data_IF_264772316247
#
_entry.id   IF_264772316247
#
_cell.length_a   1.000
_cell.length_b   1.000
_cell.length_c   1.000
_cell.angle_alpha   90.00
_cell.angle_beta   90.00
_cell.angle_gamma   90.00
#
_symmetry.space_group_name_H-M   'P 1'
#
loop_
_entity.id
_entity.type
_entity.pdbx_description
1 polymer ?
#
# COMPACT_ATOMS: atom_id res chain seq x y z
N UNK A 1 4.86 37.84 14.23
CA UNK A 1 4.28 38.13 12.95
C UNK A 1 5.23 37.50 11.42
N UNK A 2 6.92 37.74 11.04
CA UNK A 2 7.72 36.89 10.16
C UNK A 2 7.65 35.71 9.89
N UNK A 3 7.29 35.10 11.22
CA UNK A 3 7.25 33.55 10.81
C UNK A 3 5.96 33.02 10.57
N UNK A 4 4.66 33.42 10.49
CA UNK A 4 4.11 32.93 10.16
C UNK A 4 3.71 33.29 8.61
N UNK A 5 4.36 34.26 8.20
CA UNK A 5 4.21 34.69 6.65
C UNK A 5 5.59 33.73 6.07
N UNK A 6 6.57 33.48 6.28
CA UNK A 6 7.37 32.57 6.02
C UNK A 6 6.92 31.16 6.00
N UNK A 7 5.88 30.48 7.11
CA UNK A 7 5.55 29.30 6.92
C UNK A 7 4.48 28.75 6.16
N UNK A 8 3.73 30.19 5.74
CA UNK A 8 2.91 29.83 5.04
C UNK A 8 3.51 29.86 3.38
N UNK A 9 4.40 30.91 3.29
CA UNK A 9 5.09 30.73 2.22
C UNK A 9 6.00 29.69 1.64
N UNK A 10 6.70 28.59 2.44
CA UNK A 10 7.08 27.09 2.99
C UNK A 10 6.45 26.47 2.21
N UNK A 11 5.07 26.52 3.03
CA UNK A 11 3.45 25.58 2.62
C UNK A 11 3.33 25.48 1.69
N UNK A 12 3.11 26.65 0.71
CA UNK A 12 2.63 26.48 -0.55
C UNK A 12 3.51 26.26 -1.44
N UNK A 13 4.28 26.76 -1.65
CA UNK A 13 5.61 26.28 -2.69
C UNK A 13 5.96 24.79 -2.59
N UNK A 14 6.21 24.41 -1.16
CA UNK A 14 6.81 22.67 -0.83
C UNK A 14 5.13 21.59 -1.82
N UNK A 15 4.14 22.64 -1.11
CA UNK A 15 3.14 21.63 -1.52
C UNK A 15 2.89 21.66 -3.39
N UNK A 16 2.93 22.73 -3.44
CA UNK A 16 3.26 23.09 -5.23
C UNK A 16 4.07 22.04 -5.74
N UNK A 17 5.43 22.26 -5.34
CA UNK A 17 6.40 20.94 -6.19
C UNK A 17 5.93 19.58 -5.68
N UNK A 18 5.77 19.00 -4.43
CA UNK A 18 5.25 17.51 -4.02
C UNK A 18 3.77 17.10 -4.62
N UNK A 19 3.44 18.35 -5.06
CA UNK A 19 1.52 17.85 -5.73
C UNK A 19 1.04 16.77 -6.60
N UNK A 20 2.07 16.23 -7.59
CA UNK A 20 1.92 15.46 -7.89
C UNK A 20 2.53 13.60 -7.35
N UNK A 21 3.75 13.39 -6.93
CA UNK A 21 4.03 12.58 -6.17
C UNK A 21 3.30 12.29 -5.01
N UNK A 22 2.70 13.24 -4.42
CA UNK A 22 1.34 13.51 -3.38
C UNK A 22 0.38 12.50 -3.60
N UNK A 23 -0.07 13.09 -5.38
CA UNK A 23 -1.46 12.69 -5.13
C UNK A 23 -1.19 10.91 -5.94
N UNK A 24 -0.01 10.70 -6.50
CA UNK A 24 0.48 9.46 -6.25
C UNK A 24 0.27 8.36 -5.31
N UNK A 25 0.91 8.86 -4.64
CA UNK A 25 1.07 8.04 -2.68
C UNK A 25 -0.65 8.12 -2.12
N UNK A 26 -1.43 9.13 -2.40
CA UNK A 26 -2.70 9.14 -1.82
C UNK A 26 -3.60 8.70 -2.45
N UNK A 27 -3.36 8.72 -4.21
CA UNK A 27 -4.38 7.54 -4.41
C UNK A 27 -4.34 6.03 -4.61
N UNK A 28 -3.26 5.82 -4.76
CA UNK A 28 -2.88 4.17 -4.48
C UNK A 28 -2.69 3.73 -3.10
N UNK A 29 -2.01 4.48 -2.05
CA UNK A 29 -2.67 4.27 -0.89
C UNK A 29 -4.32 4.27 -0.44
N UNK A 30 -5.42 4.47 -1.05
CA UNK A 30 -6.66 4.53 -0.89
C UNK A 30 -7.22 2.73 -1.60
N UNK A 31 -6.61 2.73 -2.87
CA UNK A 31 -6.37 1.29 -3.63
C UNK A 31 -6.21 0.26 -2.53
N UNK A 32 -5.04 0.41 -1.98
CA UNK A 32 -4.19 -0.47 -1.20
C UNK A 32 -5.50 -0.96 0.15
N UNK A 33 -6.15 0.75 0.29
CA UNK A 33 -6.86 0.26 1.94
C UNK A 33 -8.09 -1.01 1.61
N UNK A 34 -8.49 -0.76 0.20
CA UNK A 34 -9.31 -1.71 -0.71
C UNK A 34 -9.15 -3.14 -0.51
N UNK A 35 -8.06 -3.55 -0.83
CA UNK A 35 -7.23 -4.68 -1.40
C UNK A 35 -8.05 -5.94 -0.89
N UNK A 36 -8.13 -5.87 0.57
CA UNK A 36 -8.98 -7.57 1.37
C UNK A 36 -10.28 -7.09 0.68
N UNK A 37 -11.52 -6.16 0.28
CA UNK A 37 -12.58 -6.25 -0.08
C UNK A 37 -12.74 -5.77 -1.87
N UNK A 38 -11.73 -5.49 -2.55
CA UNK A 38 -11.62 -6.05 -3.40
C UNK A 38 -10.98 -6.44 -4.54
N UNK A 39 -11.87 -7.82 -4.98
CA UNK A 39 -11.48 -8.73 -5.67
C UNK A 39 -10.31 -8.02 -6.63
N UNK A 40 -10.87 -7.12 -7.39
CA UNK A 40 -9.75 -6.82 -8.87
C UNK A 40 -8.67 -6.23 -8.34
N UNK A 41 -8.76 -5.55 -6.85
CA UNK A 41 -7.50 -5.44 -6.19
C UNK A 41 -6.57 -6.49 -6.29
N UNK A 42 -7.14 -7.39 -4.83
CA UNK A 42 -6.40 -8.36 -4.53
C UNK A 42 -7.13 -10.18 -4.76
N UNK A 43 -6.63 -10.89 -5.65
CA UNK A 43 -7.36 -12.06 -5.51
C UNK A 43 -7.96 -12.73 -4.03
N UNK A 44 -9.24 -13.24 -4.07
CA UNK A 44 -9.62 -13.74 -3.12
C UNK A 44 -9.64 -14.64 -2.47
N UNK A 45 -9.26 -15.06 -0.77
CA UNK A 45 -8.63 -16.15 0.06
C UNK A 45 -9.56 -17.20 -1.14
N UNK A 46 -9.66 -18.52 -1.01
CA UNK A 46 -10.51 -19.46 -1.08
C UNK A 46 -10.01 -20.59 0.09
N UNK A 47 -10.44 -21.14 0.89
CA UNK A 47 -10.33 -22.00 1.58
C UNK A 47 -10.35 -23.17 1.46
N UNK A 48 -8.88 -24.03 1.87
CA UNK A 48 -8.66 -25.49 1.20
C UNK A 48 -9.42 -26.84 2.27
N UNK A 49 -9.01 -27.53 2.18
CA UNK A 49 -9.27 -28.32 2.78
C UNK A 49 -8.48 -29.61 3.77
N UNK A 50 -7.42 -28.82 4.01
CA UNK A 50 -6.37 -29.59 4.38
C UNK A 50 -5.65 -28.76 5.48
N UNK A 51 -5.84 -29.40 7.19
CA UNK A 51 -5.47 -28.80 7.92
C UNK A 51 -3.95 -28.57 8.32
N UNK A 52 -3.56 -29.68 8.24
CA UNK A 52 -1.99 -30.02 8.41
C UNK A 52 -1.72 -29.83 6.53
N UNK A 53 -0.13 -29.47 6.12
CA UNK A 53 0.13 -29.60 5.10
C UNK A 53 0.35 -31.24 4.78
N UNK A 54 -0.01 -31.80 3.74
CA UNK A 54 -0.39 -32.94 3.31
C UNK A 54 0.82 -33.02 2.50
N UNK A 55 1.03 -31.35 1.32
CA UNK A 55 2.19 -31.51 0.23
C UNK A 55 3.59 -30.88 0.90
N UNK A 56 4.69 -31.65 0.08
CA UNK A 56 5.99 -31.41 0.19
C UNK A 56 6.20 -29.84 -1.02
N UNK A 57 7.20 -29.24 -0.86
CA UNK A 57 7.59 -28.35 -2.10
C UNK A 57 7.71 -28.91 -3.18
N UNK A 58 7.98 -29.75 -3.39
CA UNK A 58 7.98 -30.53 -5.03
C UNK A 58 6.36 -30.69 -5.78
N UNK A 59 5.67 -31.34 -4.82
CA UNK A 59 4.38 -32.00 -4.67
C UNK A 59 3.64 -30.25 -5.05
N UNK A 60 3.83 -29.58 -4.49
CA UNK A 60 3.16 -27.87 -4.65
C UNK A 60 3.58 -27.18 -5.75
N UNK A 61 5.09 -27.34 -6.24
CA UNK A 61 5.71 -27.20 -7.96
C UNK A 61 4.87 -27.57 -8.72
N UNK A 62 4.82 -29.47 -8.46
CA UNK A 62 3.77 -29.87 -9.67
C UNK A 62 2.65 -29.82 -9.48
N UNK A 63 1.90 -29.23 -8.59
CA UNK A 63 0.55 -28.69 -8.39
C UNK A 63 0.14 -27.64 -9.80
N UNK A 64 1.18 -26.85 -9.98
CA UNK A 64 1.11 -25.31 -10.99
C UNK A 64 1.86 -25.63 -11.64
N UNK A 65 2.20 -26.50 -12.00
CA UNK A 65 2.96 -26.64 -13.51
C UNK A 65 1.99 -27.64 -14.06
N UNK A 66 0.80 -28.00 -13.50
CA UNK A 66 -0.22 -28.90 -14.22
C UNK A 66 -0.74 -28.03 -15.12
N UNK A 67 -1.15 -27.01 -15.00
CA UNK A 67 -1.74 -25.84 -16.21
C UNK A 67 -0.73 -24.82 -16.67
N UNK A 68 -0.54 -25.55 -18.24
CA UNK A 68 0.79 -24.33 -18.74
C UNK A 68 0.30 -23.38 -19.15
N UNK A 69 -0.72 -23.09 -18.29
CA UNK A 69 -1.14 -21.26 -18.97
C UNK A 69 -0.72 -20.34 -17.57
N UNK A 70 -0.08 -21.00 -16.54
CA UNK A 70 0.43 -20.32 -15.70
C UNK A 70 2.52 -20.31 -15.65
N UNK A 71 2.84 -20.68 -16.55
CA UNK A 71 4.08 -20.41 -17.73
C UNK A 71 5.15 -21.58 -16.47
N UNK A 72 5.02 -21.90 -15.24
CA UNK A 72 5.74 -22.25 -14.60
C UNK A 72 6.50 -23.55 -14.84
N UNK A 73 7.83 -23.87 -14.49
CA UNK A 73 8.45 -24.49 -14.71
C UNK A 73 9.76 -25.14 -13.71
N UNK A 74 9.91 -24.23 -13.49
CA UNK A 74 11.61 -24.11 -11.86
C UNK A 74 10.60 -23.80 -11.16
N UNK A 75 11.09 -23.47 -9.90
CA UNK A 75 11.03 -22.68 -8.85
C UNK A 75 11.44 -21.18 -9.09
N UNK A 76 12.79 -20.98 -10.06
CA UNK A 76 13.14 -19.71 -10.33
C UNK A 76 11.57 -18.97 -11.05
N UNK A 77 10.70 -19.56 -11.53
CA UNK A 77 9.38 -19.24 -11.83
C UNK A 77 8.42 -18.79 -10.49
N UNK A 78 8.52 -18.44 -9.38
CA UNK A 78 8.13 -18.64 -8.25
C UNK A 78 8.97 -17.35 -7.45
N UNK A 79 8.14 -16.19 -7.27
CA UNK A 79 8.49 -14.99 -6.40
C UNK A 79 8.56 -15.61 -5.32
N UNK A 80 7.58 -15.88 -4.42
CA UNK A 80 7.27 -16.77 -2.91
C UNK A 80 6.01 -17.33 -3.12
N UNK A 81 6.18 -18.29 -1.64
CA UNK A 81 5.00 -19.58 -1.08
C UNK A 81 4.83 -18.57 0.44
N UNK A 82 3.42 -18.24 0.54
CA UNK A 82 2.44 -18.19 1.33
C UNK A 82 1.47 -19.28 2.07
N UNK A 83 2.19 -20.07 3.32
CA UNK A 83 1.30 -21.21 3.29
C UNK A 83 0.55 -20.43 4.46
N UNK A 84 -0.70 -21.20 4.49
CA UNK A 84 -1.83 -20.95 5.51
C UNK A 84 -2.14 -22.26 5.72
N UNK A 85 -1.73 -22.96 6.75
CA UNK A 85 -2.69 -24.07 7.37
C UNK A 85 -3.66 -23.58 8.03
N UNK A 86 -3.86 -22.80 8.77
CA UNK A 86 -5.46 -22.63 9.24
C UNK A 86 -6.25 -22.32 8.10
N UNK A 87 -6.24 -22.32 6.85
CA UNK A 87 -7.31 -22.19 5.63
C UNK A 87 -6.76 -23.06 4.92
N UNK A 88 -6.01 -24.21 5.20
CA UNK A 88 -5.90 -25.17 4.70
C UNK A 88 -5.33 -25.00 3.05
N UNK A 89 -4.66 -23.59 2.75
CA UNK A 89 -3.90 -23.32 1.61
C UNK A 89 -2.98 -22.86 1.02
N UNK A 90 -1.69 -23.03 0.04
CA UNK A 90 -0.59 -22.00 0.06
C UNK A 90 -0.96 -21.56 -1.18
N UNK A 91 -0.57 -20.23 -0.84
CA UNK A 91 -0.37 -18.88 -2.29
C UNK A 91 0.90 -19.13 -2.58
N UNK A 92 1.21 -19.58 -3.96
CA UNK A 92 1.80 -19.40 -5.37
C UNK A 92 2.36 -18.30 -5.89
N UNK A 93 3.26 -17.21 -5.06
CA UNK A 93 3.54 -15.87 -6.57
C UNK A 93 3.93 -16.13 -7.73
N UNK A 94 3.72 -16.08 -8.64
CA UNK A 94 4.57 -16.19 -9.48
C UNK A 94 5.44 -14.90 -9.97
N UNK A 95 6.02 -15.15 -10.97
CA UNK A 95 7.11 -13.84 -11.09
C UNK A 95 6.44 -12.85 -12.07
N UNK A 96 5.36 -13.34 -12.92
CA UNK A 96 4.45 -13.41 -13.97
C UNK A 96 3.27 -12.30 -13.16
N UNK A 97 3.49 -11.65 -11.72
CA UNK A 97 2.33 -11.32 -11.25
C UNK A 97 1.15 -12.32 -10.71
N UNK A 98 0.65 -13.58 -10.94
CA UNK A 98 -0.05 -14.56 -11.03
C UNK A 98 -0.30 -14.91 -9.39
N UNK A 99 -1.12 -15.24 -8.97
CA UNK A 99 -1.13 -16.04 -7.76
C UNK A 99 -1.79 -17.40 -7.42
N UNK A 100 -1.09 -18.50 -7.43
CA UNK A 100 -2.57 -19.79 -7.62
C UNK A 100 -2.10 -19.94 -6.38
N UNK A 101 -3.66 -20.13 -5.85
CA UNK A 101 -3.90 -21.10 -4.83
C UNK A 101 -4.31 -22.35 -4.75
N UNK A 102 -3.29 -22.96 -4.17
CA UNK A 102 -3.11 -24.37 -4.24
C UNK A 102 -3.79 -25.26 -3.22
N UNK A 103 -4.68 -25.85 -2.21
CA UNK A 103 -5.36 -26.60 -1.07
C UNK A 103 -3.71 -27.91 -0.84
N UNK A 104 -3.57 -27.46 0.54
CA UNK A 104 -2.71 -28.15 0.61
C UNK A 104 -3.11 -29.62 1.08
N UNK A 105 -4.06 -30.07 1.53
CA UNK A 105 -4.35 -31.55 1.82
C UNK A 105 -4.98 -31.96 -0.12
N UNK A 106 -4.90 -31.44 -1.02
CA UNK A 106 -4.93 -32.29 -2.23
C UNK A 106 -4.13 -32.07 -3.09
N UNK A 107 -3.47 -30.81 -3.32
CA UNK A 107 -2.71 -30.39 -4.02
C UNK A 107 -3.69 -29.90 -5.21
N UNK A 108 -5.01 -29.47 -5.25
CA UNK A 108 -5.58 -29.41 -6.38
C UNK A 108 -5.51 -27.26 -6.32
N UNK A 109 -5.01 -26.65 -7.59
CA UNK A 109 -5.02 -25.51 -7.79
C UNK A 109 -7.07 -25.01 -7.20
N UNK A 110 -7.06 -24.52 -6.67
CA UNK A 110 -8.65 -23.82 -5.72
C UNK A 110 -8.92 -22.66 -6.63
N UNK A 111 -7.84 -21.39 -7.26
CA UNK A 111 -8.00 -20.16 -7.89
C UNK A 111 -6.96 -19.41 -8.62
N UNK A 112 -6.69 -19.06 -9.27
CA UNK A 112 -5.47 -17.85 -9.53
C UNK A 112 -5.97 -17.29 -10.33
N UNK A 113 -5.30 -15.29 -10.20
CA UNK A 113 -5.49 -14.44 -10.93
C UNK A 113 -4.40 -13.62 -10.52
N UNK A 114 -4.41 -12.53 -11.36
CA UNK A 114 -3.34 -11.35 -11.41
C UNK A 114 -3.86 -10.39 -10.40
N UNK A 115 -2.24 -10.48 -9.51
CA UNK A 115 -2.26 -9.84 -7.73
C UNK A 115 -1.76 -7.82 -8.57
N UNK A 116 -3.10 -7.47 -8.76
CA UNK A 116 -3.05 -5.51 -9.23
C UNK A 116 -2.07 -5.31 -7.58
N UNK A 117 -2.66 -5.62 -6.49
CA UNK A 117 -2.00 -4.84 -5.93
C UNK A 117 -0.34 -4.91 -5.13
N UNK A 118 0.01 -6.10 -5.62
CA UNK A 118 1.39 -5.69 -6.13
C UNK A 118 2.01 -4.45 -6.82
N UNK A 119 1.31 -4.54 -8.38
CA UNK A 119 1.57 -3.14 -9.03
C UNK A 119 1.28 -2.07 -8.26
N UNK A 120 0.12 -1.74 -8.03
CA UNK A 120 -0.05 -0.97 -7.17
C UNK A 120 0.75 -0.15 -5.98
N UNK A 121 1.43 -1.82 -5.20
CA UNK A 121 2.17 -1.16 -4.20
C UNK A 121 3.68 -0.38 -4.72
N UNK A 122 4.17 -1.29 -5.83
CA UNK A 122 5.45 -0.25 -6.63
C UNK A 122 5.17 1.08 -7.23
N UNK A 123 3.89 1.44 -7.38
CA UNK A 123 3.27 2.85 -7.91
C UNK A 123 3.01 3.51 -6.45
N UNK A 124 2.84 3.05 -5.24
CA UNK A 124 2.67 3.49 -4.06
C UNK A 124 4.02 4.42 -3.41
N UNK A 125 4.76 3.30 -3.89
CA UNK A 125 6.31 3.09 -3.01
C UNK A 125 6.69 3.94 -4.10
N UNK A 126 6.78 4.51 -5.20
CA UNK A 126 7.31 4.45 -6.30
C UNK A 126 8.18 3.60 -7.01
N UNK A 127 9.02 2.17 -6.38
CA UNK A 127 9.57 1.60 -7.33
C UNK A 127 9.51 1.15 -8.46
N UNK A 128 7.90 1.08 -9.07
CA UNK A 128 7.51 1.25 -10.13
C UNK A 128 8.27 2.26 -11.73
N UNK A 129 8.60 3.39 -10.92
CA UNK A 129 8.60 4.82 -11.90
C UNK A 129 10.64 4.54 -12.25
N UNK A 130 11.49 3.18 -11.04
CA UNK A 130 13.06 3.61 -10.99
C UNK A 130 13.62 2.76 -10.37
N UNK A 131 12.78 2.20 -9.62
CA UNK A 131 13.17 1.07 -8.77
C UNK A 131 13.51 1.97 -7.30
N UNK A 132 15.03 1.55 -6.51
CA UNK A 132 15.14 1.89 -5.33
C UNK A 132 15.32 3.15 -5.52
N UNK A 133 15.87 3.75 -6.48
CA UNK A 133 16.51 5.23 -6.72
C UNK A 133 14.97 6.32 -6.52
N UNK A 134 14.01 5.71 -7.45
CA UNK A 134 12.60 6.69 -7.41
C UNK A 134 12.15 6.59 -6.15
N UNK A 135 12.33 5.19 -5.67
CA UNK A 135 11.61 4.94 -4.32
C UNK A 135 12.42 5.67 -2.81
N UNK A 136 13.64 5.91 -3.09
CA UNK A 136 13.83 6.53 -1.98
C UNK A 136 14.55 8.05 -1.84
N UNK A 137 14.61 7.91 -3.15
CA UNK A 137 15.09 10.04 -3.85
C UNK A 137 13.77 10.72 -3.81
N UNK A 138 12.74 10.08 -4.60
CA UNK A 138 11.55 11.31 -4.44
C UNK A 138 10.03 10.58 -3.96
N UNK A 139 10.18 9.50 -3.44
CA UNK A 139 8.99 8.89 -2.59
C UNK A 139 8.63 9.40 -1.18
N UNK A 140 9.70 8.74 -0.98
CA UNK A 140 10.29 8.83 0.87
C UNK A 140 10.74 10.31 1.27
N UNK A 141 11.07 11.29 0.06
CA UNK A 141 11.19 12.97 0.56
C UNK A 141 9.86 13.02 0.57
N UNK A 142 8.71 12.68 -0.31
CA UNK A 142 7.65 13.73 -0.43
C UNK A 142 6.54 13.10 0.39
N UNK A 143 7.03 11.89 0.81
CA UNK A 143 6.22 11.28 1.99
C UNK A 143 6.77 12.32 3.62
N UNK A 144 7.79 12.13 3.72
CA UNK A 144 8.83 13.51 5.01
C UNK A 144 7.98 14.62 4.13
N UNK A 145 7.97 15.60 3.22
CA UNK A 145 7.64 16.61 3.31
C UNK A 145 5.89 16.78 3.44
N UNK A 146 5.27 15.77 3.26
CA UNK A 146 3.55 15.82 3.77
C UNK A 146 3.60 15.45 5.04
N UNK A 147 4.10 15.12 5.90
CA UNK A 147 4.43 14.80 7.21
C UNK A 147 5.28 16.26 8.25
N UNK A 148 5.74 16.73 6.94
CA UNK A 148 6.22 18.68 7.50
C UNK A 148 5.01 19.81 7.25
N UNK A 149 4.52 19.08 6.45
CA UNK A 149 3.20 20.07 5.87
C UNK A 149 2.06 19.61 6.48
N UNK A 150 1.78 18.23 7.36
CA UNK A 150 0.62 18.81 7.85
C UNK A 150 0.76 19.19 9.24
N UNK A 151 2.30 18.50 9.87
CA UNK A 151 2.38 19.49 11.39
C UNK A 151 2.07 20.94 10.82
N UNK A 152 2.95 21.71 9.74
CA UNK A 152 2.92 23.12 9.58
C UNK A 152 1.44 23.94 9.67
N UNK A 153 0.56 23.14 9.06
CA UNK A 153 -0.62 23.18 8.58
C UNK A 153 -1.43 23.08 9.85
N UNK A 154 -1.53 22.19 11.12
CA UNK A 154 -2.01 22.00 12.03
C UNK A 154 -0.90 23.29 13.10
N UNK A 155 -0.01 23.47 13.22
CA UNK A 155 0.42 24.74 13.64
C UNK A 155 -0.48 25.90 13.40
N UNK A 156 -0.77 26.03 11.82
CA UNK A 156 -1.12 27.48 11.61
C UNK A 156 -2.58 27.21 11.85
N UNK A 157 -3.63 26.50 12.04
CA UNK A 157 -4.86 26.18 12.84
C UNK A 157 -5.10 26.40 14.23
N UNK A 158 -4.00 25.91 14.88
CA UNK A 158 -4.15 26.32 15.93
C UNK A 158 -3.82 27.35 16.60
N UNK A 159 -2.46 28.31 15.60
CA UNK A 159 -2.54 29.96 16.02
C UNK A 159 -3.79 30.62 16.01
N UNK A 160 -4.52 29.86 14.79
CA UNK A 160 -5.28 31.00 13.89
C UNK A 160 -6.72 30.63 15.21
N UNK A 161 -6.95 29.36 15.83
CA UNK A 161 -7.74 29.15 16.34
C UNK A 161 -7.57 30.00 17.76
N UNK A 162 -6.89 30.10 18.96
CA UNK A 162 -6.31 30.43 19.79
C UNK A 162 -6.15 32.38 19.88
N UNK A 163 -5.90 32.71 18.80
CA UNK A 163 -6.36 34.00 18.27
C UNK A 163 -7.68 34.44 18.87
N UNK A 164 -8.32 33.57 17.59
CA UNK A 164 -10.22 34.22 17.91
C UNK A 164 -10.34 33.91 19.18
N UNK A 165 -10.05 33.01 20.09
CA UNK A 165 -10.22 32.80 21.50
C UNK A 165 -10.46 33.83 22.04
N UNK A 166 -8.80 34.64 22.00
CA UNK A 166 -8.20 35.90 22.88
C UNK A 166 -9.21 37.12 22.35
N UNK A 167 -9.44 37.36 21.66
CA UNK A 167 -10.61 38.10 20.76
C UNK A 167 -11.57 38.18 21.20
N UNK A 168 -12.31 37.33 20.95
CA UNK A 168 -14.29 36.78 21.44
C UNK A 168 -13.87 36.94 22.83
N UNK A 169 -12.90 36.59 23.86
CA UNK A 169 -12.90 36.79 25.33
C UNK A 169 -12.44 38.18 26.18
N UNK A 170 -11.95 38.84 24.58
CA UNK A 170 -11.42 40.34 25.44
C UNK A 170 -12.22 41.10 25.50
N UNK A 171 -13.69 40.87 24.19
CA UNK A 171 -15.11 41.72 24.13
C UNK A 171 -16.27 41.13 24.51
N UNK A 172 -15.91 40.45 25.99
CA UNK A 172 -16.98 39.86 26.50
C UNK A 172 -16.02 40.42 27.98
N UNK A 173 -15.39 41.13 28.22
CA UNK A 173 -15.00 41.89 29.16
C UNK A 173 -15.08 43.12 29.11
N UNK A 174 -15.50 43.81 27.94
CA UNK A 174 -15.44 45.46 27.14
C UNK A 174 -16.95 45.20 27.30
N UNK A 175 -17.97 44.27 27.47
CA UNK A 175 -19.25 44.48 27.65
C UNK A 175 -20.01 44.74 28.95
N UNK A 176 -18.88 44.30 30.12
CA UNK A 176 -19.51 44.26 31.16
C UNK A 176 -18.93 45.48 32.28
#
# INVERSE_FOLDING_TARGET
>A
MKFNVVNRKVHYWASAIIAVPALVLLASGVLLQTKKHWSWVQPVEHRGTGSAPALDFHQLLESVRRDPSFGVRTWDDVNRVDVRPGRGVAKVWLNSGYEVQVDLGTGRVLHSAYRRSDLIEAIHDGSFFGGDWTKLGLFLPTGLALLLLWASGMWMWWVTYAGKRRVRAHHRHSQT
#
